data_IF_277702827567
#
_entry.id   IF_277702827567
#
_cell.length_a   1.000
_cell.length_b   1.000
_cell.length_c   1.000
_cell.angle_alpha   90.00
_cell.angle_beta   90.00
_cell.angle_gamma   90.00
#
_symmetry.space_group_name_H-M   'P 1'
#
loop_
_entity.id
_entity.type
_entity.pdbx_description
1 polymer ?
#
# COMPACT_ATOMS: atom_id res chain seq x y z
N UNK A 1 -5.66 -1.31 20.35
CA UNK A 1 -4.89 -1.21 18.47
C UNK A 1 -5.27 -0.74 17.68
N UNK A 2 -6.15 0.77 17.67
CA UNK A 2 -6.35 1.63 16.20
C UNK A 2 -5.46 2.95 15.74
N UNK A 3 -4.39 3.17 16.74
CA UNK A 3 -3.87 4.13 15.97
C UNK A 3 -2.24 4.16 15.97
N UNK A 4 -1.81 3.00 14.53
CA UNK A 4 -0.51 2.93 14.16
C UNK A 4 -0.38 4.47 13.15
N UNK A 5 1.18 4.56 14.02
CA UNK A 5 1.43 6.01 13.13
C UNK A 5 1.86 5.63 11.35
N UNK A 6 1.77 6.72 10.66
CA UNK A 6 2.59 6.28 9.28
C UNK A 6 3.71 5.73 9.24
N UNK A 7 4.68 6.05 10.47
CA UNK A 7 6.01 5.37 10.63
C UNK A 7 6.01 4.24 10.99
N UNK A 8 4.91 3.69 11.69
CA UNK A 8 4.86 2.41 12.49
C UNK A 8 4.33 1.12 11.15
N UNK A 9 3.21 2.03 10.69
CA UNK A 9 2.52 1.41 8.96
C UNK A 9 3.51 1.06 7.98
N UNK A 10 4.78 1.77 7.97
CA UNK A 10 5.76 1.73 7.01
C UNK A 10 6.50 0.61 7.18
N UNK A 11 7.02 0.69 8.79
CA UNK A 11 8.30 -0.49 9.09
C UNK A 11 7.60 -1.52 9.40
N UNK A 12 5.86 -1.66 9.81
CA UNK A 12 5.42 -3.28 9.38
C UNK A 12 5.36 -3.73 7.91
N UNK A 13 5.15 -3.02 7.21
CA UNK A 13 4.68 -3.41 5.54
C UNK A 13 5.72 -3.12 5.02
N UNK A 14 7.07 -3.19 5.62
CA UNK A 14 8.41 -3.04 4.70
C UNK A 14 8.87 -4.62 5.71
N UNK A 15 9.05 -4.34 6.88
CA UNK A 15 9.17 -6.08 7.60
C UNK A 15 8.45 -7.55 7.36
N UNK A 16 7.07 -6.74 6.66
CA UNK A 16 6.43 -8.01 6.58
C UNK A 16 6.64 -8.49 4.39
N UNK A 17 6.99 -8.08 4.39
CA UNK A 17 7.44 -8.09 2.90
C UNK A 17 8.96 -8.77 2.91
N UNK A 18 9.66 -8.18 3.39
CA UNK A 18 11.37 -8.88 3.39
C UNK A 18 11.24 -10.11 4.46
N UNK A 19 9.99 -10.49 5.48
CA UNK A 19 9.70 -11.74 5.81
C UNK A 19 8.93 -12.90 5.15
N UNK A 20 8.04 -12.36 4.29
CA UNK A 20 7.52 -13.35 3.18
C UNK A 20 7.45 -13.46 2.13
N UNK A 21 8.53 -12.35 1.57
CA UNK A 21 8.93 -13.18 0.25
C UNK A 21 10.55 -13.24 0.46
N UNK A 22 10.93 -13.95 -0.76
CA UNK A 22 12.25 -14.24 -1.41
C UNK A 22 13.16 -13.12 -0.96
N UNK A 23 14.60 -13.49 -0.31
CA UNK A 23 15.24 -12.60 -0.05
C UNK A 23 16.25 -12.23 -0.85
N UNK A 24 17.20 -13.59 -0.97
CA UNK A 24 18.65 -13.91 -1.98
C UNK A 24 18.23 -13.80 -3.62
N UNK A 25 19.38 -13.14 -4.06
CA UNK A 25 19.04 -13.18 -5.41
C UNK A 25 20.95 -13.16 -5.81
N UNK A 26 21.36 -14.04 -7.09
CA UNK A 26 22.73 -13.54 -7.13
C UNK A 26 22.54 -12.53 -8.72
N UNK A 27 24.07 -12.93 -9.36
CA UNK A 27 23.80 -12.02 -10.78
C UNK A 27 23.76 -12.64 -12.06
N UNK A 28 24.14 -14.05 -11.76
CA UNK A 28 24.30 -15.23 -12.53
C UNK A 28 22.87 -15.61 -12.88
N UNK A 29 21.77 -15.26 -12.35
CA UNK A 29 20.60 -15.62 -12.77
C UNK A 29 20.09 -15.10 -13.84
N UNK A 30 19.23 -15.95 -14.90
CA UNK A 30 18.47 -15.09 -16.08
C UNK A 30 17.68 -13.92 -15.42
N UNK A 31 17.83 -12.98 -16.28
CA UNK A 31 16.95 -11.65 -16.29
C UNK A 31 15.55 -11.36 -15.96
N UNK A 32 15.08 -12.77 -16.01
CA UNK A 32 13.64 -13.12 -16.06
C UNK A 32 13.28 -13.36 -14.73
N UNK A 33 14.45 -14.34 -14.37
CA UNK A 33 13.98 -14.72 -12.88
C UNK A 33 14.45 -13.37 -11.66
N UNK A 34 15.24 -12.60 -12.18
CA UNK A 34 15.43 -11.25 -11.07
C UNK A 34 14.10 -10.58 -11.29
N UNK A 35 13.98 -10.21 -12.86
CA UNK A 35 12.48 -9.24 -12.97
C UNK A 35 11.20 -9.70 -12.12
N UNK A 36 10.73 -11.03 -12.22
CA UNK A 36 9.60 -12.20 -11.30
C UNK A 36 10.34 -11.72 -9.78
N UNK A 37 11.62 -11.79 -9.20
CA UNK A 37 11.74 -11.39 -7.88
C UNK A 37 11.15 -9.94 -7.44
N UNK A 38 12.19 -9.16 -8.17
CA UNK A 38 11.29 -7.87 -7.78
C UNK A 38 10.16 -7.10 -8.03
N UNK A 39 9.55 -8.00 -8.92
CA UNK A 39 8.23 -7.75 -9.54
C UNK A 39 7.17 -7.90 -8.17
N UNK A 40 7.58 -9.39 -7.97
CA UNK A 40 6.68 -10.10 -6.57
C UNK A 40 6.68 -9.19 -5.23
N UNK A 41 8.18 -8.95 -5.00
CA UNK A 41 8.39 -7.47 -3.71
C UNK A 41 7.17 -5.99 -3.65
N UNK A 42 7.38 -5.71 -5.02
CA UNK A 42 6.76 -4.53 -5.70
C UNK A 42 5.21 -4.79 -5.39
N UNK A 43 4.83 -5.85 -6.17
CA UNK A 43 2.95 -6.77 -5.96
C UNK A 43 2.68 -6.97 -4.67
N UNK A 44 3.65 -7.62 -3.76
CA UNK A 44 3.35 -7.95 -2.44
C UNK A 44 3.22 -6.29 -1.25
N UNK A 45 3.98 -5.82 -1.40
CA UNK A 45 3.77 -4.13 -0.65
C UNK A 45 2.61 -3.71 -1.20
N UNK A 46 2.11 -4.01 -2.68
CA UNK A 46 1.16 -3.07 -2.61
C UNK A 46 -0.63 -3.90 -2.47
N UNK A 47 -0.29 -5.42 -2.23
CA UNK A 47 -1.49 -6.13 -2.05
C UNK A 47 -1.21 -5.67 -0.43
N UNK A 48 -0.45 -5.63 0.12
CA UNK A 48 -0.34 -5.47 2.14
C UNK A 48 -0.87 -4.04 1.79
N UNK A 49 -0.69 -2.78 1.62
CA UNK A 49 -0.96 -1.97 1.63
C UNK A 49 -2.90 -1.80 1.13
N UNK A 50 -3.36 -1.81 0.33
CA UNK A 50 -4.41 -1.91 -0.46
C UNK A 50 -5.24 -2.63 0.86
N UNK A 51 -4.83 -3.91 1.21
CA UNK A 51 -5.43 -4.84 2.22
C UNK A 51 -6.02 -3.77 3.59
N UNK A 52 -4.59 -3.50 4.09
CA UNK A 52 -4.53 -2.75 5.12
C UNK A 52 -5.64 -1.43 5.01
N UNK A 53 -5.46 -0.87 4.07
CA UNK A 53 -5.95 0.67 3.35
C UNK A 53 -7.72 0.46 3.22
N UNK A 54 -7.98 -0.67 2.95
CA UNK A 54 -9.78 -1.35 2.81
C UNK A 54 -9.99 -1.54 3.82
N UNK A 55 -9.45 -2.82 4.62
CA UNK A 55 -10.11 -2.74 6.13
C UNK A 55 -9.87 -1.44 6.64
N UNK A 56 -9.45 -0.12 6.58
CA UNK A 56 -9.87 1.17 7.53
C UNK A 56 -10.79 1.34 6.92
N UNK A 57 -10.93 1.78 5.56
CA UNK A 57 -12.25 2.18 5.09
C UNK A 57 -13.67 0.96 5.35
N UNK A 58 -13.04 -0.23 5.37
CA UNK A 58 -14.93 -1.06 5.84
C UNK A 58 -14.97 -1.13 7.34
N UNK A 59 -14.06 -0.78 8.52
CA UNK A 59 -14.31 -0.74 9.72
C UNK A 59 -15.01 0.49 10.09
N UNK A 60 -14.63 1.57 9.18
CA UNK A 60 -15.29 2.94 9.73
C UNK A 60 -16.80 3.10 8.76
N UNK A 61 -17.87 2.93 10.00
CA UNK A 61 -19.00 3.47 9.58
C UNK A 61 -19.43 5.15 8.23
N UNK A 62 -20.09 4.81 7.70
CA UNK A 62 -20.37 5.42 6.27
C UNK A 62 -21.75 6.26 7.56
N UNK A 63 -21.33 7.62 7.39
CA UNK A 63 -22.65 8.67 8.37
C UNK A 63 -24.06 8.52 7.27
N UNK A 64 -23.95 8.50 6.23
CA UNK A 64 -25.18 8.46 5.48
C UNK A 64 -25.85 6.91 5.72
N UNK A 65 -25.48 5.86 6.46
CA UNK A 65 -26.35 4.85 6.40
C UNK A 65 -26.36 4.85 7.97
N UNK A 66 -26.30 4.81 8.72
CA UNK A 66 -26.25 5.46 10.35
C UNK A 66 -27.50 6.12 10.49
N UNK A 67 -28.67 5.68 11.40
CA UNK A 67 -29.79 6.14 12.06
C UNK A 67 -29.17 7.45 12.52
N UNK A 68 -30.04 8.53 12.27
CA UNK A 68 -30.05 9.65 12.53
C UNK A 68 -29.43 10.48 14.02
N UNK A 69 -29.98 9.46 15.24
CA UNK A 69 -29.33 10.09 15.71
C UNK A 69 -28.10 9.61 16.45
N UNK A 70 -27.07 8.85 16.04
CA UNK A 70 -25.91 8.53 15.80
C UNK A 70 -25.16 9.30 14.39
N UNK A 71 -25.95 9.64 13.70
CA UNK A 71 -25.06 10.64 12.24
C UNK A 71 -24.64 12.42 13.59
N UNK A 72 -26.18 12.67 14.56
CA UNK A 72 -26.06 13.52 15.16
C UNK A 72 -24.70 13.70 16.02
N UNK A 73 -24.80 12.96 16.92
CA UNK A 73 -23.51 12.36 17.85
C UNK A 73 -22.37 12.56 16.97
N UNK A 74 -22.10 11.78 16.16
CA UNK A 74 -21.02 11.79 15.52
C UNK A 74 -20.14 13.15 14.83
N UNK A 75 -21.76 13.76 14.46
CA UNK A 75 -20.89 15.22 14.10
C UNK A 75 -20.45 15.91 14.86
N UNK A 76 -21.56 15.53 16.22
CA UNK A 76 -20.90 16.50 17.34
C UNK A 76 -19.18 16.75 17.95
N UNK A 77 -19.30 15.01 17.84
CA UNK A 77 -17.59 14.36 18.35
C UNK A 77 -16.83 14.73 17.40
N UNK A 78 -17.13 14.47 16.31
CA UNK A 78 -15.93 14.37 15.43
C UNK A 78 -15.83 14.97 13.95
N UNK A 79 -16.84 16.19 13.56
CA UNK A 79 -17.01 16.98 12.81
C UNK A 79 -17.37 15.93 11.79
N UNK A 80 -18.50 15.98 11.15
CA UNK A 80 -18.55 14.19 9.84
C UNK A 80 -18.30 14.90 8.51
N UNK A 81 -17.46 16.33 8.16
CA UNK A 81 -16.88 16.96 7.54
C UNK A 81 -15.51 16.35 7.63
N UNK A 82 -14.68 16.43 8.25
CA UNK A 82 -13.39 16.05 8.94
C UNK A 82 -13.35 14.65 8.23
N UNK A 83 -14.19 14.14 9.45
CA UNK A 83 -14.72 12.20 9.12
C UNK A 83 -14.02 12.05 7.33
N UNK A 84 -15.30 12.01 6.88
CA UNK A 84 -15.14 12.08 5.53
C UNK A 84 -14.20 12.26 4.47
N UNK A 85 -13.97 13.44 4.72
CA UNK A 85 -12.31 14.20 4.06
C UNK A 85 -11.52 13.44 4.34
N UNK A 86 -11.18 12.74 5.25
CA UNK A 86 -9.90 11.63 5.62
C UNK A 86 -10.30 10.39 5.30
N UNK A 87 -11.23 9.64 5.25
CA UNK A 87 -11.94 8.74 4.58
C UNK A 87 -11.41 8.56 2.91
N UNK A 88 -11.72 9.86 2.52
CA UNK A 88 -11.87 10.10 1.16
C UNK A 88 -10.10 10.44 0.40
N UNK A 89 -9.61 10.40 1.01
CA UNK A 89 -8.44 10.98 1.32
C UNK A 89 -7.58 9.21 1.28
N UNK A 90 -7.79 9.15 2.10
CA UNK A 90 -7.22 7.29 2.51
C UNK A 90 -7.84 6.36 0.94
N UNK A 91 -8.92 6.56 0.67
CA UNK A 91 -9.72 5.80 -0.36
C UNK A 91 -8.68 6.34 -1.48
N UNK A 92 -8.11 7.41 -1.42
CA UNK A 92 -7.52 8.37 -2.67
C UNK A 92 -6.22 7.42 -3.18
N UNK A 93 -5.44 7.57 -1.49
CA UNK A 93 -3.87 7.07 -1.48
C UNK A 93 -3.51 5.22 -2.09
N UNK A 94 -5.08 5.12 -1.38
CA UNK A 94 -5.30 3.81 -2.23
C UNK A 94 -5.56 3.60 -3.69
N UNK A 95 -5.72 4.44 -4.33
CA UNK A 95 -5.85 4.21 -5.76
C UNK A 95 -4.25 4.81 -6.18
N UNK A 96 -3.74 5.89 -5.53
CA UNK A 96 -2.23 6.31 -6.13
C UNK A 96 -1.59 5.01 -5.88
N UNK A 97 -1.14 4.23 -4.87
CA UNK A 97 -0.34 3.12 -4.63
C UNK A 97 -0.54 2.04 -5.65
N UNK A 98 -2.18 2.08 -6.57
CA UNK A 98 -2.29 0.70 -7.12
C UNK A 98 -1.80 1.32 -8.24
N UNK A 99 -1.81 2.72 -8.38
CA UNK A 99 -1.15 3.46 -10.04
C UNK A 99 0.42 2.94 -10.01
N UNK A 100 0.87 3.63 -8.80
CA UNK A 100 2.47 3.61 -8.92
C UNK A 100 3.03 1.82 -9.21
N UNK A 101 2.23 1.07 -8.38
CA UNK A 101 2.77 -0.14 -8.54
C UNK A 101 2.72 -1.06 -10.27
N UNK A 102 1.33 -0.64 -10.69
CA UNK A 102 1.27 -0.66 -11.91
C UNK A 102 2.54 -0.71 -12.77
N UNK A 103 2.67 0.66 -13.07
CA UNK A 103 3.65 1.42 -13.23
C UNK A 103 5.19 0.78 -13.23
N UNK A 104 5.44 1.09 -12.02
CA UNK A 104 6.85 0.17 -11.87
C UNK A 104 7.12 -1.03 -12.33
N UNK A 105 5.76 -2.11 -12.43
CA UNK A 105 5.95 -3.28 -12.96
C UNK A 105 5.87 -3.55 -14.08
N UNK A 106 5.27 -2.30 -14.74
CA UNK A 106 5.73 -1.97 -15.81
C UNK A 106 7.13 -2.05 -16.92
N UNK A 107 7.58 -0.69 -15.78
CA UNK A 107 9.01 -0.74 -16.07
C UNK A 107 10.05 -1.47 -15.88
N UNK A 108 9.32 -2.68 -14.90
CA UNK A 108 10.32 -4.24 -14.31
C UNK A 108 10.28 -4.48 -15.83
N UNK A 109 9.67 -4.61 -16.48
CA UNK A 109 9.37 -5.60 -18.07
C UNK A 109 10.68 -5.37 -18.51
N UNK A 110 10.99 -4.32 -18.66
CA UNK A 110 12.47 -3.41 -19.43
C UNK A 110 13.77 -3.46 -19.23
N UNK A 111 13.66 -3.65 -17.73
CA UNK A 111 15.49 -4.09 -16.75
C UNK A 111 15.96 -4.74 -17.74
N UNK A 112 17.34 -4.97 -17.58
CA UNK A 112 18.32 -5.51 -17.85
C UNK A 112 19.40 -5.79 -17.65
N UNK A 113 19.18 -5.15 -16.22
CA UNK A 113 20.62 -5.37 -15.17
C UNK A 113 19.70 -5.96 -13.46
N UNK A 114 20.91 -6.63 -13.05
CA UNK A 114 20.41 -6.73 -11.85
C UNK A 114 20.18 -5.45 -10.88
N UNK A 115 21.08 -4.17 -11.70
CA UNK A 115 21.49 -2.90 -10.36
C UNK A 115 20.17 -2.19 -11.12
N UNK A 116 19.78 -2.25 -12.39
CA UNK A 116 18.58 -1.30 -12.85
C UNK A 116 17.33 -2.09 -12.06
N UNK A 117 17.37 -3.15 -11.76
CA UNK A 117 16.01 -3.83 -11.06
C UNK A 117 15.81 -3.62 -9.82
N UNK A 118 17.17 -3.40 -9.03
CA UNK A 118 17.39 -2.62 -7.57
C UNK A 118 16.86 -1.64 -7.75
N UNK A 119 17.09 -0.93 -8.62
CA UNK A 119 17.09 1.04 -8.55
C UNK A 119 15.60 1.10 -8.42
N UNK A 120 14.86 0.45 -9.47
CA UNK A 120 13.46 0.39 -9.95
C UNK A 120 12.34 -0.26 -9.08
N UNK A 121 13.30 -1.38 -7.97
CA UNK A 121 11.96 -1.78 -6.88
C UNK A 121 12.61 -0.39 -5.67
N UNK A 122 13.84 0.08 -5.63
CA UNK A 122 14.25 1.30 -4.45
C UNK A 122 13.17 2.33 -4.64
N UNK A 123 12.61 2.99 -5.44
CA UNK A 123 12.11 4.18 -6.21
C UNK A 123 10.73 3.26 -5.80
N UNK A 124 10.08 1.97 -6.16
CA UNK A 124 8.88 1.97 -6.09
C UNK A 124 8.55 1.81 -4.26
N UNK A 125 9.11 1.50 -3.34
CA UNK A 125 9.36 1.33 -2.11
C UNK A 125 9.17 2.15 -1.88
N UNK A 126 10.18 3.62 -2.08
CA UNK A 126 10.41 4.71 -0.84
C UNK A 126 9.64 5.94 -1.20
#
# INVERSE_FOLDING_TARGET
>A
MLFISFQDLKEIVLSKTQRKTPTVVHRGYAISRIRAFYTRKIKFLQQTLHDKLTQIITEFPKTEEVHPFYSDLMNILYDKDHYKIALGQINTARHLIAQISREYVRLMKYSDSLYRCKLLKRAALG
#
